data_IF_114714553706
#
_entry.id   IF_114714553706
#
_cell.length_a   1.000
_cell.length_b   1.000
_cell.length_c   1.000
_cell.angle_alpha   90.00
_cell.angle_beta   90.00
_cell.angle_gamma   90.00
#
_symmetry.space_group_name_H-M   'P 1'
#
loop_
_entity.id
_entity.type
_entity.pdbx_description
1 polymer ?
#
# COMPACT_ATOMS: atom_id res chain seq x y z
N UNK A 1 -86.73 49.10 24.52
CA UNK A 1 -85.52 49.09 24.10
C UNK A 1 -85.32 50.38 23.43
N UNK A 2 -85.73 51.32 24.17
CA UNK A 2 -85.12 51.93 25.55
C UNK A 2 -84.23 52.78 25.35
N UNK A 3 -85.18 54.03 25.94
CA UNK A 3 -84.20 55.20 25.81
C UNK A 3 -83.00 54.92 27.02
N UNK A 4 -81.97 55.91 26.76
CA UNK A 4 -80.79 56.28 27.60
C UNK A 4 -80.43 57.69 27.32
N UNK A 5 -80.45 58.69 26.67
CA UNK A 5 -80.22 59.46 27.81
C UNK A 5 -78.13 59.69 27.97
N UNK A 6 -77.92 60.77 27.31
CA UNK A 6 -77.63 61.97 27.91
C UNK A 6 -76.19 61.91 28.67
N UNK A 7 -75.33 63.34 28.63
CA UNK A 7 -74.68 63.39 29.78
C UNK A 7 -73.12 62.92 29.21
N UNK A 8 -72.43 63.55 27.92
CA UNK A 8 -71.72 64.95 28.71
C UNK A 8 -70.37 65.81 28.05
N UNK A 9 -71.11 66.76 27.17
CA UNK A 9 -70.28 67.58 27.10
C UNK A 9 -69.45 68.23 28.03
N UNK A 10 -68.01 69.17 28.21
CA UNK A 10 -67.20 69.45 29.04
C UNK A 10 -66.17 68.19 29.93
N UNK A 11 -65.21 67.87 30.43
CA UNK A 11 -64.28 69.00 30.66
C UNK A 11 -62.83 68.34 29.95
N UNK A 12 -61.64 69.04 29.67
CA UNK A 12 -60.55 69.38 29.84
C UNK A 12 -59.71 68.93 28.60
N UNK A 13 -59.73 70.15 27.82
CA UNK A 13 -58.67 70.56 27.44
C UNK A 13 -57.45 70.45 28.39
N UNK A 14 -56.71 69.23 28.64
CA UNK A 14 -55.66 69.28 28.81
C UNK A 14 -54.53 69.16 28.29
N UNK A 15 -53.83 70.39 28.20
CA UNK A 15 -52.52 70.35 27.86
C UNK A 15 -51.98 68.96 26.77
N UNK A 16 -51.34 68.82 25.87
CA UNK A 16 -50.59 67.93 25.19
C UNK A 16 -49.32 67.92 26.09
N UNK A 17 -48.97 67.61 27.19
CA UNK A 17 -48.11 67.68 28.08
C UNK A 17 -46.96 68.25 27.42
N UNK A 18 -46.27 69.44 27.07
CA UNK A 18 -44.82 69.69 26.50
C UNK A 18 -44.29 68.89 26.92
N UNK A 19 -44.19 68.72 27.98
CA UNK A 19 -43.01 67.47 28.65
C UNK A 19 -42.95 66.31 28.03
N UNK A 20 -43.46 65.92 28.10
CA UNK A 20 -44.08 64.63 27.50
C UNK A 20 -43.51 64.13 26.10
N UNK A 21 -43.74 66.10 25.32
CA UNK A 21 -43.33 65.75 23.62
C UNK A 21 -41.98 65.80 23.80
N UNK A 22 -41.31 66.76 24.49
CA UNK A 22 -40.04 67.08 24.76
C UNK A 22 -39.29 65.93 25.56
N UNK A 23 -39.50 64.75 26.17
CA UNK A 23 -38.94 64.16 26.50
C UNK A 23 -38.97 62.66 25.85
N UNK A 24 -39.95 62.74 24.89
CA UNK A 24 -40.08 61.87 23.44
C UNK A 24 -39.01 62.05 22.23
N UNK A 25 -38.87 63.42 22.14
CA UNK A 25 -38.36 63.78 21.16
C UNK A 25 -36.31 63.67 21.53
N UNK A 26 -36.30 64.54 22.79
CA UNK A 26 -35.11 63.95 23.57
C UNK A 26 -34.05 62.40 23.48
N UNK A 27 -34.96 61.57 23.64
CA UNK A 27 -35.01 60.17 23.77
C UNK A 27 -35.01 59.94 22.16
N UNK A 28 -35.40 60.25 21.76
CA UNK A 28 -35.01 59.87 19.99
C UNK A 28 -33.66 60.77 19.60
N UNK A 29 -33.49 61.77 20.12
CA UNK A 29 -31.99 62.75 19.50
C UNK A 29 -31.08 61.56 20.39
N UNK A 30 -31.27 61.10 21.80
CA UNK A 30 -30.13 59.98 21.72
C UNK A 30 -29.49 59.07 21.46
N UNK A 31 -30.62 58.34 20.75
CA UNK A 31 -30.42 56.64 20.17
C UNK A 31 -29.78 57.45 18.72
N UNK A 32 -29.95 58.70 17.99
CA UNK A 32 -29.28 58.44 16.99
C UNK A 32 -27.81 59.12 16.92
N UNK A 33 -27.43 59.57 18.27
CA UNK A 33 -26.28 59.39 18.30
C UNK A 33 -25.13 57.97 17.92
N UNK A 34 -24.86 58.14 16.64
CA UNK A 34 -24.26 56.74 16.25
C UNK A 34 -22.71 56.47 17.03
N UNK A 35 -23.42 55.63 18.16
CA UNK A 35 -21.96 55.11 18.97
C UNK A 35 -21.64 54.38 18.20
N UNK A 36 -19.94 54.82 17.62
CA UNK A 36 -18.83 54.30 16.73
C UNK A 36 -18.53 52.85 17.52
N UNK A 37 -19.18 51.81 17.38
CA UNK A 37 -19.14 50.33 17.71
C UNK A 37 -17.09 50.38 17.96
N UNK A 38 -16.34 49.83 18.36
CA UNK A 38 -15.11 49.55 18.24
C UNK A 38 -15.28 48.44 17.13
N UNK A 39 -14.10 48.61 16.56
CA UNK A 39 -14.39 47.39 15.08
C UNK A 39 -14.22 45.94 16.40
N UNK A 40 -14.74 44.68 16.00
CA UNK A 40 -14.39 43.64 16.55
C UNK A 40 -12.85 42.77 16.57
N UNK A 41 -12.74 42.89 17.50
CA UNK A 41 -11.21 43.06 17.94
C UNK A 41 -11.97 41.07 18.26
N UNK A 42 -11.06 40.18 17.55
CA UNK A 42 -11.03 38.84 17.27
C UNK A 42 -10.11 38.12 18.54
N UNK A 43 -10.86 36.90 19.70
CA UNK A 43 -10.25 36.36 20.78
C UNK A 43 -10.27 35.15 20.61
N UNK A 44 -9.77 34.48 19.69
CA UNK A 44 -9.53 33.33 19.46
C UNK A 44 -8.06 33.27 18.89
N UNK A 45 -7.73 31.78 18.63
CA UNK A 45 -6.27 31.38 18.19
C UNK A 45 -6.00 31.23 16.89
N UNK A 46 -5.31 32.00 16.68
CA UNK A 46 -5.06 32.00 14.68
C UNK A 46 -3.62 31.77 14.94
N UNK A 47 -3.91 30.56 13.68
CA UNK A 47 -2.67 29.85 12.88
C UNK A 47 -1.26 30.80 12.93
N UNK A 48 -1.63 31.50 12.52
CA UNK A 48 -0.32 32.89 12.47
C UNK A 48 -0.42 33.68 13.38
N UNK A 49 0.77 33.90 14.10
CA UNK A 49 1.05 34.77 15.31
C UNK A 49 2.27 35.30 14.77
N UNK A 50 2.36 36.46 14.57
CA UNK A 50 4.03 37.43 14.32
C UNK A 50 4.03 38.31 15.17
N UNK A 51 5.18 38.34 16.29
CA UNK A 51 5.40 39.22 17.26
C UNK A 51 5.60 40.73 16.89
N UNK A 52 6.26 40.65 15.48
CA UNK A 52 6.51 41.63 14.34
C UNK A 52 4.96 42.03 13.78
N UNK A 53 4.38 42.99 13.76
CA UNK A 53 3.42 43.32 12.76
C UNK A 53 3.85 43.42 11.41
N UNK A 54 4.84 42.57 10.92
CA UNK A 54 5.12 42.90 9.65
C UNK A 54 4.44 42.17 8.47
N UNK A 55 3.12 42.41 8.69
CA UNK A 55 2.28 41.72 7.62
C UNK A 55 2.59 43.19 6.29
N UNK A 56 3.30 42.62 5.28
CA UNK A 56 3.45 43.52 4.41
C UNK A 56 1.87 43.34 3.41
N UNK A 57 1.27 44.44 3.61
CA UNK A 57 0.22 44.83 3.23
C UNK A 57 0.44 45.48 1.10
N UNK A 58 1.39 45.25 0.97
CA UNK A 58 2.04 45.60 -0.53
C UNK A 58 2.04 43.94 -1.22
N UNK A 59 2.22 43.14 -0.67
CA UNK A 59 2.15 41.88 -0.89
C UNK A 59 1.28 40.67 -1.52
N UNK A 60 0.04 41.44 -1.48
CA UNK A 60 -1.60 40.91 -1.79
C UNK A 60 -1.44 40.90 -3.36
N UNK A 61 -1.03 41.82 -4.23
CA UNK A 61 -0.95 41.90 -5.24
C UNK A 61 0.22 41.43 -5.77
N UNK A 62 1.57 41.66 -5.51
CA UNK A 62 2.80 41.73 -6.07
C UNK A 62 3.61 40.29 -5.12
N UNK A 63 2.67 39.43 -4.63
CA UNK A 63 2.91 38.46 -3.60
C UNK A 63 3.87 37.16 -3.94
N UNK A 64 5.04 37.60 -4.78
CA UNK A 64 6.28 36.64 -4.99
C UNK A 64 7.86 37.40 -5.34
N UNK A 65 7.56 38.24 -5.16
CA UNK A 65 9.06 39.05 -5.72
C UNK A 65 10.49 39.47 -4.82
N UNK A 66 9.69 38.91 -3.72
CA UNK A 66 10.80 38.82 -2.60
C UNK A 66 10.75 37.60 -1.70
N UNK A 67 9.91 36.40 -1.96
CA UNK A 67 10.26 35.28 -1.53
C UNK A 67 11.67 34.62 -1.55
N UNK A 68 12.86 34.91 -1.09
CA UNK A 68 13.70 34.09 -1.76
C UNK A 68 13.38 32.26 -1.57
N UNK A 69 13.55 31.95 -2.56
CA UNK A 69 13.32 30.70 -2.73
C UNK A 69 14.57 29.56 -1.93
N UNK A 70 14.11 28.63 -1.27
CA UNK A 70 15.21 27.82 -0.34
C UNK A 70 16.18 26.86 -1.39
N UNK A 71 15.69 26.61 -2.57
CA UNK A 71 16.61 25.82 -3.47
C UNK A 71 17.62 26.45 -3.74
N UNK A 72 17.53 28.13 -4.22
CA UNK A 72 18.55 29.31 -4.67
C UNK A 72 19.29 29.68 -3.92
N UNK A 73 19.04 28.99 -2.18
CA UNK A 73 19.97 29.31 -0.88
C UNK A 73 21.34 28.15 -1.40
N UNK A 74 20.56 27.07 -1.03
CA UNK A 74 21.20 25.45 -1.42
C UNK A 74 22.00 25.20 -2.30
N UNK A 75 21.67 26.53 -3.79
CA UNK A 75 22.49 26.20 -4.89
C UNK A 75 24.22 27.09 -4.16
N UNK A 76 23.46 28.64 -3.73
CA UNK A 76 24.86 28.96 -3.09
C UNK A 76 26.06 28.26 -2.08
N UNK A 77 24.68 27.25 -1.20
CA UNK A 77 25.81 26.59 -0.25
C UNK A 77 26.52 25.45 -1.01
N UNK A 78 25.98 25.13 -1.97
CA UNK A 78 27.00 24.01 -2.62
C UNK A 78 28.05 24.52 -3.47
N UNK A 79 28.46 25.87 -3.15
CA UNK A 79 29.89 26.57 -3.65
C UNK A 79 30.83 26.02 -2.60
N UNK A 80 30.72 26.53 -1.19
CA UNK A 80 31.76 26.20 -0.26
C UNK A 80 31.65 24.55 -0.04
N UNK A 81 33.10 24.07 -0.28
CA UNK A 81 33.00 22.19 0.36
C UNK A 81 32.70 21.90 1.50
N UNK A 82 32.75 22.86 3.03
CA UNK A 82 32.90 22.62 3.80
C UNK A 82 30.89 22.21 4.30
N UNK A 83 30.37 22.88 3.37
CA UNK A 83 28.58 22.79 3.35
C UNK A 83 28.16 22.06 2.74
N UNK A 84 28.71 21.22 1.74
CA UNK A 84 27.76 20.63 0.71
C UNK A 84 27.38 19.01 1.41
N UNK A 85 27.40 18.91 2.64
CA UNK A 85 26.84 18.19 3.88
C UNK A 85 25.86 18.59 3.97
N UNK A 86 25.36 20.05 4.02
CA UNK A 86 24.50 20.46 4.42
C UNK A 86 23.21 20.30 2.94
N UNK A 87 24.07 20.94 2.54
CA UNK A 87 23.09 21.13 1.01
C UNK A 87 22.41 19.21 0.57
N UNK A 88 23.11 18.71 0.99
CA UNK A 88 22.73 17.24 0.67
C UNK A 88 21.84 17.34 1.46
N UNK A 89 21.72 16.85 2.85
CA UNK A 89 20.63 17.09 3.88
C UNK A 89 19.57 17.86 3.39
N UNK A 90 19.71 19.46 2.64
CA UNK A 90 18.28 19.81 2.82
C UNK A 90 17.58 19.13 1.48
N UNK A 91 17.91 18.76 0.52
CA UNK A 91 18.19 18.25 -0.90
C UNK A 91 17.28 16.81 -0.35
N UNK A 92 17.85 16.01 0.27
CA UNK A 92 17.08 14.96 1.23
C UNK A 92 16.00 15.17 1.75
N UNK A 93 15.83 16.53 3.14
CA UNK A 93 14.64 16.50 3.23
C UNK A 93 13.75 16.95 2.33
N UNK A 94 13.86 17.84 1.24
CA UNK A 94 12.76 17.84 0.41
C UNK A 94 12.48 17.24 -0.91
N UNK A 95 13.40 15.90 -1.05
CA UNK A 95 12.92 14.96 -1.67
C UNK A 95 11.61 14.14 -0.74
N UNK A 96 10.05 14.74 -1.33
CA UNK A 96 9.19 14.25 -1.06
C UNK A 96 8.94 12.04 -0.97
N UNK A 97 10.16 11.47 -1.73
CA UNK A 97 10.09 10.20 -1.65
C UNK A 97 10.75 9.78 -0.44
N UNK A 98 11.69 10.48 0.13
CA UNK A 98 12.35 10.13 1.42
C UNK A 98 12.00 10.88 2.74
N UNK A 99 11.42 11.44 2.63
CA UNK A 99 10.98 12.21 3.86
C UNK A 99 9.18 12.55 3.80
N UNK A 100 8.36 11.38 3.61
CA UNK A 100 6.75 11.06 3.66
C UNK A 100 6.88 11.09 5.06
N UNK A 101 6.39 11.92 5.65
CA UNK A 101 5.48 12.28 7.11
C UNK A 101 4.90 10.50 7.81
N UNK A 102 5.32 10.10 8.23
CA UNK A 102 4.71 8.56 8.48
C UNK A 102 2.92 8.99 8.58
N UNK A 103 2.36 8.47 7.99
CA UNK A 103 0.88 8.41 8.75
C UNK A 103 1.01 8.23 9.82
N UNK A 104 -0.04 9.22 10.97
CA UNK A 104 -0.90 8.47 12.07
C UNK A 104 -0.71 7.03 12.02
N UNK A 105 -0.38 5.96 13.03
CA UNK A 105 -0.65 4.36 13.06
C UNK A 105 -2.24 4.41 13.50
N UNK A 106 -3.06 3.58 12.39
CA UNK A 106 -4.50 3.27 12.74
C UNK A 106 -4.78 2.63 13.94
N UNK A 107 -6.15 2.27 14.20
CA UNK A 107 -6.48 1.74 15.54
C UNK A 107 -6.53 -0.02 15.09
N UNK A 108 -6.35 -0.87 16.23
CA UNK A 108 -6.09 -1.61 16.28
C UNK A 108 -7.02 -2.72 15.11
N UNK A 109 -8.77 -2.13 15.75
CA UNK A 109 -9.28 -3.14 14.51
C UNK A 109 -9.22 -2.34 13.19
N UNK A 110 -9.02 -1.35 13.26
CA UNK A 110 -8.77 -1.12 11.18
C UNK A 110 -7.51 -1.46 10.54
N UNK A 111 -6.19 -1.82 11.45
CA UNK A 111 -4.93 -2.16 11.21
C UNK A 111 -5.37 -4.08 11.07
N UNK A 112 -6.16 -4.81 11.92
CA UNK A 112 -5.77 -6.18 11.67
C UNK A 112 -7.38 -6.53 10.99
N UNK A 113 -8.06 -5.55 10.39
CA UNK A 113 -8.46 -5.69 9.18
C UNK A 113 -8.12 -5.62 7.80
N UNK A 114 -7.24 -4.82 7.39
CA UNK A 114 -6.44 -4.33 6.63
C UNK A 114 -5.52 -5.84 6.41
N UNK A 115 -4.66 -6.24 7.52
CA UNK A 115 -3.63 -7.34 7.12
C UNK A 115 -4.85 -8.43 7.28
N UNK A 116 -5.94 -8.61 7.60
CA UNK A 116 -6.95 -9.81 7.07
C UNK A 116 -6.83 -9.58 5.92
N UNK A 117 -7.22 -8.63 4.93
CA UNK A 117 -7.68 -8.29 3.60
C UNK A 117 -6.27 -8.45 2.68
N UNK A 118 -5.19 -8.19 2.93
CA UNK A 118 -3.99 -8.42 2.38
C UNK A 118 -3.72 -10.18 2.46
N UNK A 119 -3.71 -10.55 3.79
CA UNK A 119 -3.51 -11.85 4.36
C UNK A 119 -4.87 -12.98 2.90
N UNK A 120 -5.79 -12.38 3.06
CA UNK A 120 -6.56 -13.26 2.16
C UNK A 120 -6.39 -13.02 0.20
N UNK A 121 -6.12 -11.84 0.56
CA UNK A 121 -5.81 -11.92 -1.26
C UNK A 121 -4.14 -12.75 -1.83
N UNK A 122 -3.21 -12.58 -0.64
CA UNK A 122 -1.99 -13.56 -0.72
C UNK A 122 -2.39 -15.01 -1.02
N UNK A 123 -2.98 -15.38 0.24
CA UNK A 123 -3.67 -16.91 0.19
C UNK A 123 -4.99 -17.02 -1.25
N UNK A 124 -5.46 -15.73 -1.90
CA UNK A 124 -6.22 -16.31 -2.56
C UNK A 124 -5.00 -16.58 -4.12
N UNK A 125 -4.12 -16.27 -4.37
CA UNK A 125 -3.06 -15.95 -5.03
C UNK A 125 -2.12 -17.68 -5.19
N UNK A 126 -2.59 -18.08 -4.24
CA UNK A 126 -1.49 -19.25 -3.45
C UNK A 126 -2.50 -20.02 -3.51
N UNK A 127 -4.00 -20.04 -3.61
CA UNK A 127 -5.22 -21.07 -3.99
C UNK A 127 -5.27 -21.29 -5.69
N UNK A 128 -5.13 -20.10 -6.14
CA UNK A 128 -5.36 -20.41 -7.48
C UNK A 128 -4.20 -21.09 -8.22
N UNK A 129 -2.94 -21.27 -7.73
CA UNK A 129 -2.57 -22.19 -8.20
C UNK A 129 -3.10 -23.68 -8.63
N UNK A 130 -4.10 -24.06 -7.61
CA UNK A 130 -4.38 -25.26 -7.89
C UNK A 130 -5.53 -25.12 -8.52
N UNK A 131 -6.23 -24.15 -9.30
CA UNK A 131 -7.27 -24.22 -10.15
C UNK A 131 -7.28 -25.07 -11.27
N UNK A 132 -5.85 -24.69 -12.50
CA UNK A 132 -5.59 -25.45 -13.48
C UNK A 132 -5.57 -27.56 -13.15
N UNK A 133 -5.47 -27.87 -12.16
CA UNK A 133 -5.38 -29.09 -11.34
C UNK A 133 -6.60 -29.52 -11.33
N UNK A 134 -7.09 -29.02 -10.39
CA UNK A 134 -8.75 -28.86 -9.90
C UNK A 134 -9.99 -28.86 -11.11
N UNK A 135 -9.58 -28.37 -12.48
CA UNK A 135 -10.25 -28.16 -13.31
C UNK A 135 -9.95 -29.24 -14.50
N UNK A 136 -8.78 -29.80 -14.43
CA UNK A 136 -8.43 -30.99 -15.23
C UNK A 136 -9.14 -32.34 -14.99
N UNK A 137 -8.96 -32.20 -13.26
CA UNK A 137 -9.93 -32.92 -12.92
C UNK A 137 -11.16 -33.16 -12.69
N UNK A 138 -11.81 -31.66 -12.85
CA UNK A 138 -13.43 -31.72 -12.91
C UNK A 138 -13.53 -32.07 -14.38
N UNK A 139 -12.74 -31.74 -15.25
CA UNK A 139 -13.03 -32.22 -16.75
C UNK A 139 -12.78 -33.51 -17.71
N UNK A 140 -11.84 -34.09 -16.71
CA UNK A 140 -11.67 -35.50 -16.90
C UNK A 140 -12.54 -36.96 -16.58
N UNK A 141 -12.71 -37.50 -17.73
CA UNK A 141 -13.60 -38.87 -18.05
C UNK A 141 -14.02 -39.57 -16.90
N UNK A 142 -12.73 -40.20 -16.74
CA UNK A 142 -12.57 -40.75 -15.39
C UNK A 142 -11.23 -40.69 -14.51
N UNK A 143 -11.49 -40.20 -13.26
CA UNK A 143 -10.19 -40.30 -12.35
C UNK A 143 -9.85 -42.32 -11.48
N UNK A 144 -8.71 -41.94 -11.68
CA UNK A 144 -7.97 -43.14 -10.78
C UNK A 144 -7.79 -42.89 -9.66
N UNK A 145 -8.49 -43.61 -8.57
CA UNK A 145 -7.76 -43.54 -7.29
C UNK A 145 -7.13 -45.10 -6.44
N UNK A 146 -6.23 -45.08 -5.81
CA UNK A 146 -5.23 -43.79 -5.35
C UNK A 146 -4.72 -43.03 -5.95
N UNK A 147 -4.41 -41.55 -6.16
CA UNK A 147 -3.50 -40.76 -6.40
C UNK A 147 -1.98 -41.38 -6.99
N UNK A 148 -1.81 -41.12 -7.88
CA UNK A 148 0.23 -41.39 -7.48
C UNK A 148 0.34 -40.47 -6.70
N UNK A 149 1.07 -41.30 -5.67
CA UNK A 149 1.87 -40.61 -4.77
C UNK A 149 2.72 -40.17 -5.23
N UNK A 150 3.67 -39.22 -5.28
CA UNK A 150 5.27 -39.00 -5.32
C UNK A 150 6.00 -39.71 -4.58
N UNK A 151 5.88 -40.72 -3.87
CA UNK A 151 6.77 -41.53 -2.93
C UNK A 151 7.85 -41.62 -4.16
N UNK A 152 9.16 -41.42 -3.18
CA UNK A 152 10.51 -41.33 -4.05
C UNK A 152 11.14 -42.84 -4.93
N UNK A 153 9.77 -44.00 -4.67
CA UNK A 153 10.11 -44.89 -5.45
C UNK A 153 9.17 -44.72 -6.88
N UNK A 154 8.88 -44.00 -7.22
CA UNK A 154 7.58 -43.55 -8.41
C UNK A 154 8.59 -42.41 -9.49
N UNK A 155 9.38 -41.79 -9.18
CA UNK A 155 10.59 -40.73 -10.46
C UNK A 155 10.85 -41.97 -10.65
N UNK A 156 11.28 -43.38 -10.43
CA UNK A 156 11.66 -44.30 -10.72
C UNK A 156 10.81 -44.92 -11.66
N UNK A 157 9.54 -44.80 -11.67
CA UNK A 157 8.20 -45.95 -12.07
C UNK A 157 8.01 -45.86 -13.39
N UNK A 158 7.85 -44.68 -14.20
CA UNK A 158 7.88 -44.40 -15.99
C UNK A 158 9.09 -44.74 -16.53
N UNK A 159 10.37 -45.14 -16.02
CA UNK A 159 11.51 -45.52 -16.39
C UNK A 159 12.15 -47.30 -15.62
N UNK A 160 11.28 -47.34 -14.70
CA UNK A 160 11.26 -48.97 -13.91
C UNK A 160 10.13 -49.59 -14.43
N UNK A 161 9.13 -49.59 -15.35
CA UNK A 161 8.40 -50.59 -15.88
C UNK A 161 9.46 -51.89 -16.56
N UNK A 162 10.57 -50.78 -17.22
CA UNK A 162 11.75 -51.47 -17.87
C UNK A 162 12.77 -52.03 -17.09
N UNK A 163 12.64 -51.51 -15.80
CA UNK A 163 13.78 -51.95 -14.77
C UNK A 163 13.61 -53.15 -13.80
N UNK A 164 11.56 -54.11 -13.99
CA UNK A 164 11.19 -55.45 -14.02
C UNK A 164 11.90 -56.26 -14.40
N UNK A 165 12.75 -56.19 -13.19
CA UNK A 165 12.94 -58.12 -13.30
C UNK A 165 14.44 -58.63 -14.03
N UNK A 166 14.99 -58.01 -14.80
CA UNK A 166 15.79 -57.69 -15.96
C UNK A 166 17.22 -57.56 -15.07
N UNK A 167 17.16 -56.83 -13.90
CA UNK A 167 18.46 -56.72 -13.35
C UNK A 167 19.04 -57.59 -12.12
N UNK A 168 19.16 -58.90 -12.60
CA UNK A 168 19.72 -59.86 -11.73
C UNK A 168 21.21 -59.53 -12.04
N UNK A 169 21.87 -59.69 -12.90
CA UNK A 169 22.80 -59.50 -13.02
C UNK A 169 23.86 -58.35 -11.86
N UNK A 170 23.28 -57.56 -11.51
CA UNK A 170 24.06 -56.43 -10.51
C UNK A 170 23.66 -56.98 -9.28
N UNK A 171 23.32 -58.06 -8.64
CA UNK A 171 23.18 -58.37 -7.53
C UNK A 171 24.79 -58.24 -6.91
N UNK A 172 24.69 -57.44 -5.80
CA UNK A 172 25.97 -56.84 -5.66
C UNK A 172 27.14 -57.80 -4.41
N UNK A 173 26.97 -58.73 -4.92
CA UNK A 173 27.83 -60.31 -4.14
C UNK A 173 28.71 -60.44 -5.02
N UNK A 174 30.28 -60.79 -4.51
CA UNK A 174 31.67 -61.12 -4.85
C UNK A 174 30.94 -62.07 -5.64
N UNK A 175 31.84 -62.35 -6.77
CA UNK A 175 31.69 -63.22 -7.74
C UNK A 175 32.24 -64.34 -7.24
N UNK A 176 31.04 -66.14 -7.67
CA UNK A 176 31.96 -67.21 -6.48
C UNK A 176 33.59 -67.89 -7.09
N UNK A 177 34.08 -68.52 -6.81
CA UNK A 177 35.24 -68.81 -7.06
C UNK A 177 34.77 -69.93 -8.31
N UNK A 178 33.77 -70.07 -9.30
CA UNK A 178 33.37 -71.14 -10.34
C UNK A 178 33.33 -69.73 -11.30
N UNK A 179 32.04 -69.06 -10.83
CA UNK A 179 31.93 -67.51 -11.96
C UNK A 179 33.23 -66.77 -12.45
N UNK A 180 34.15 -67.02 -11.88
CA UNK A 180 35.52 -66.19 -11.96
C UNK A 180 36.21 -67.12 -13.02
N UNK A 181 36.76 -68.75 -12.64
CA UNK A 181 36.76 -69.77 -13.74
C UNK A 181 36.43 -69.35 -14.73
N UNK A 182 34.70 -69.83 -15.24
CA UNK A 182 34.07 -69.37 -15.95
C UNK A 182 33.83 -68.38 -16.85
N UNK A 183 34.22 -67.52 -16.34
CA UNK A 183 34.71 -65.92 -16.71
C UNK A 183 36.60 -66.26 -17.58
N UNK A 184 36.92 -66.84 -16.83
CA UNK A 184 38.27 -66.56 -17.47
C UNK A 184 37.95 -67.85 -18.50
N UNK A 185 38.26 -68.93 -18.48
CA UNK A 185 37.30 -69.65 -19.96
C UNK A 185 36.54 -68.87 -20.67
N UNK A 186 35.85 -68.54 -20.35
CA UNK A 186 34.92 -67.60 -21.58
C UNK A 186 36.01 -66.97 -22.38
N UNK A 187 36.72 -65.90 -21.95
CA UNK A 187 37.73 -65.29 -22.25
C UNK A 187 38.67 -65.98 -22.75
N UNK A 188 39.05 -67.27 -22.65
CA UNK A 188 40.13 -67.91 -23.27
C UNK A 188 39.57 -68.35 -24.52
N UNK A 189 38.20 -68.24 -24.89
CA UNK A 189 37.35 -68.99 -25.70
C UNK A 189 37.55 -67.81 -27.29
N UNK A 190 38.21 -68.68 -28.56
CA UNK A 190 38.37 -68.08 -29.53
C UNK A 190 36.90 -67.44 -30.17
N UNK A 191 35.84 -68.30 -29.86
CA UNK A 191 34.28 -68.06 -30.41
C UNK A 191 33.61 -66.65 -29.92
N UNK A 192 33.65 -66.59 -28.44
CA UNK A 192 33.63 -65.69 -27.68
C UNK A 192 34.13 -64.20 -27.93
N UNK A 193 35.21 -64.48 -28.17
CA UNK A 193 36.24 -63.31 -28.28
C UNK A 193 36.03 -62.44 -29.59
N UNK A 194 35.47 -63.53 -30.58
CA UNK A 194 35.11 -63.15 -31.95
C UNK A 194 33.74 -62.22 -32.22
N UNK A 195 32.70 -63.01 -31.31
CA UNK A 195 31.18 -62.17 -31.63
C UNK A 195 31.37 -60.85 -30.42
N UNK A 196 32.40 -60.74 -29.51
CA UNK A 196 32.75 -59.20 -28.95
C UNK A 196 33.06 -58.55 -29.68
N UNK A 197 33.87 -58.87 -30.27
CA UNK A 197 34.56 -57.79 -31.73
C UNK A 197 33.95 -57.56 -32.93
N UNK A 198 32.78 -58.57 -33.12
CA UNK A 198 32.05 -58.13 -34.12
C UNK A 198 30.86 -57.02 -33.75
N UNK A 199 30.17 -57.33 -32.37
CA UNK A 199 28.96 -56.52 -31.88
C UNK A 199 29.93 -55.09 -31.72
N UNK A 200 31.34 -54.90 -31.11
CA UNK A 200 32.15 -53.42 -30.66
C UNK A 200 31.96 -52.90 -32.31
N UNK A 201 32.65 -53.49 -33.49
CA UNK A 201 32.35 -52.71 -34.16
C UNK A 201 30.96 -52.75 -34.90
N UNK A 202 29.83 -53.34 -34.85
CA UNK A 202 28.60 -52.98 -35.33
C UNK A 202 28.18 -51.60 -34.22
N UNK A 203 28.73 -51.43 -33.22
CA UNK A 203 28.21 -49.71 -33.07
C UNK A 203 29.23 -48.85 -33.15
N UNK A 204 30.51 -48.84 -33.66
CA UNK A 204 31.51 -47.98 -34.01
C UNK A 204 30.94 -47.24 -35.55
N UNK A 205 30.12 -47.97 -36.37
CA UNK A 205 30.32 -48.10 -38.24
C UNK A 205 28.54 -47.31 -38.10
N UNK A 206 28.09 -46.90 -36.70
CA UNK A 206 26.59 -46.43 -36.84
C UNK A 206 25.92 -44.77 -36.29
N UNK A 207 27.72 -44.26 -36.77
CA UNK A 207 27.78 -43.12 -35.81
C UNK A 207 28.48 -42.10 -36.61
#
# INVERSE_FOLDING_TARGET
>A
MDLDEEILSDFSDSEIVDSKHKSLVETISSLDKKARLKPASRKEPSLQISEYHLVNKADEEKGKKNLVDVQSLVKSLKKKPSNVHIAKKITAVHDARKNLTLPKPLEKIHSDKIEREVAFENVKEDISKWDPIVFDNRTSDQLKFPLKQIDKESVEDEQKKDKSHHKFLNTFKKPNSLELALAKLLDSSQVVTQYREVNVNQFFVST
#
